data_IF_252383358934
#
_entry.id   IF_252383358934
#
_cell.length_a   1.000
_cell.length_b   1.000
_cell.length_c   1.000
_cell.angle_alpha   90.00
_cell.angle_beta   90.00
_cell.angle_gamma   90.00
#
_symmetry.space_group_name_H-M   'P 1'
#
loop_
_entity.id
_entity.type
_entity.pdbx_description
1 polymer ?
#
# COMPACT_ATOMS: atom_id res chain seq x y z
N UNK A 1 -55.59 5.91 15.91
CA UNK A 1 -54.63 5.92 16.23
C UNK A 1 -53.64 5.05 15.25
N UNK A 2 -53.52 5.08 14.29
CA UNK A 2 -52.49 4.50 13.21
C UNK A 2 -51.57 5.66 12.54
N UNK A 3 -50.24 5.45 13.89
CA UNK A 3 -48.80 5.59 13.44
C UNK A 3 -48.01 5.03 14.14
N UNK A 4 -48.40 3.97 15.02
CA UNK A 4 -47.24 2.92 15.63
C UNK A 4 -46.80 1.92 15.00
N UNK A 5 -46.80 0.75 13.95
CA UNK A 5 -47.04 -0.02 13.37
C UNK A 5 -45.32 -0.05 13.01
N UNK A 6 -45.65 0.87 12.25
CA UNK A 6 -44.21 1.39 11.26
C UNK A 6 -42.52 1.36 12.02
N UNK A 7 -42.92 1.48 13.05
CA UNK A 7 -41.46 1.73 13.83
C UNK A 7 -41.19 0.22 14.53
N UNK A 8 -41.90 -0.73 14.64
CA UNK A 8 -41.96 -2.26 15.33
C UNK A 8 -41.18 -2.98 14.02
N UNK A 9 -41.05 -2.55 12.49
CA UNK A 9 -40.40 -3.23 11.07
C UNK A 9 -39.05 -2.98 11.26
N UNK A 10 -38.66 -1.59 11.74
CA UNK A 10 -37.19 -1.31 11.28
C UNK A 10 -36.47 -1.74 12.23
N UNK A 11 -36.60 -1.79 13.48
CA UNK A 11 -35.98 -2.45 14.56
C UNK A 11 -35.33 -3.77 14.86
N UNK A 12 -36.09 -4.53 13.72
CA UNK A 12 -36.24 -6.11 13.79
C UNK A 12 -35.16 -6.12 12.89
N UNK A 13 -34.33 -5.35 11.53
CA UNK A 13 -32.96 -5.42 10.64
C UNK A 13 -31.90 -5.30 11.29
N UNK A 14 -31.87 -4.38 12.28
CA UNK A 14 -30.70 -4.10 13.28
C UNK A 14 -29.75 -5.40 13.91
N UNK A 15 -31.02 -6.63 14.46
CA UNK A 15 -30.01 -7.62 14.85
C UNK A 15 -29.91 -8.82 14.10
N UNK A 16 -30.00 -8.79 12.76
CA UNK A 16 -29.83 -10.47 11.58
C UNK A 16 -28.64 -10.81 11.38
N UNK A 17 -27.65 -9.54 11.93
CA UNK A 17 -26.35 -9.56 11.05
C UNK A 17 -25.31 -9.72 12.19
N UNK A 18 -25.60 -9.74 13.59
CA UNK A 18 -24.47 -10.00 14.64
C UNK A 18 -24.35 -11.59 14.34
N UNK A 19 -25.22 -12.87 14.38
CA UNK A 19 -25.01 -14.16 14.70
C UNK A 19 -24.26 -14.95 13.79
N UNK A 20 -24.27 -14.64 12.75
CA UNK A 20 -23.53 -15.05 11.75
C UNK A 20 -21.85 -15.06 11.39
N UNK A 21 -21.64 -13.72 12.37
CA UNK A 21 -20.49 -13.43 11.98
C UNK A 21 -19.57 -14.30 13.61
N UNK A 22 -20.18 -14.41 14.33
CA UNK A 22 -20.14 -14.93 15.66
C UNK A 22 -19.92 -16.36 15.51
N UNK A 23 -20.55 -17.32 15.05
CA UNK A 23 -20.55 -18.57 14.93
C UNK A 23 -19.73 -19.19 13.87
N UNK A 24 -18.87 -18.33 12.63
CA UNK A 24 -17.94 -18.50 11.41
C UNK A 24 -16.46 -18.28 12.07
N UNK A 25 -16.90 -17.23 13.33
CA UNK A 25 -15.74 -17.44 14.28
C UNK A 25 -15.05 -18.54 15.31
N UNK A 26 -15.97 -19.19 15.57
CA UNK A 26 -16.45 -20.47 16.74
C UNK A 26 -15.32 -21.57 15.41
N UNK A 27 -16.40 -21.30 14.87
CA UNK A 27 -16.20 -22.77 13.51
C UNK A 27 -14.34 -22.52 12.92
N UNK A 28 -14.07 -21.73 12.79
CA UNK A 28 -12.97 -21.10 12.52
C UNK A 28 -11.35 -21.42 13.39
N UNK A 29 -11.60 -20.99 14.85
CA UNK A 29 -11.13 -21.61 16.06
C UNK A 29 -11.34 -22.89 16.43
N UNK A 30 -12.06 -23.68 16.13
CA UNK A 30 -11.99 -25.03 16.54
C UNK A 30 -11.63 -26.02 15.91
N UNK A 31 -11.07 -25.73 14.16
CA UNK A 31 -10.67 -26.55 13.24
C UNK A 31 -9.21 -26.11 13.43
N UNK A 32 -8.95 -25.65 13.97
CA UNK A 32 -6.73 -25.23 13.71
C UNK A 32 -6.17 -25.43 15.05
N UNK A 33 -6.22 -27.17 14.98
CA UNK A 33 -4.80 -27.71 15.47
C UNK A 33 -3.81 -28.00 14.93
N UNK A 34 -3.98 -27.50 13.49
CA UNK A 34 -2.73 -26.52 12.48
C UNK A 34 -1.97 -25.59 12.97
N UNK A 35 -0.54 -24.96 13.42
CA UNK A 35 -0.34 -23.74 13.46
C UNK A 35 -0.49 -22.20 12.81
N UNK A 36 -0.99 -21.24 13.71
CA UNK A 36 -1.66 -20.45 13.20
C UNK A 36 -0.72 -19.97 12.35
N UNK A 37 -0.64 -19.39 10.68
CA UNK A 37 0.34 -18.83 9.77
C UNK A 37 0.43 -17.76 10.24
N UNK A 38 1.60 -16.48 9.43
CA UNK A 38 1.35 -15.12 9.99
C UNK A 38 0.56 -14.77 8.76
N UNK A 39 0.57 -15.08 7.69
CA UNK A 39 -0.89 -14.55 7.00
C UNK A 39 -2.18 -14.45 7.85
N UNK A 40 -2.33 -15.47 8.91
CA UNK A 40 -3.88 -15.35 9.15
C UNK A 40 -3.80 -14.36 10.34
N UNK A 41 -2.65 -14.20 10.84
CA UNK A 41 -2.76 -13.08 12.25
C UNK A 41 -2.82 -11.62 11.66
N UNK A 42 -1.77 -11.84 10.16
CA UNK A 42 -2.22 -10.24 9.91
C UNK A 42 -3.58 -9.91 9.17
N UNK A 43 -4.23 -11.08 8.58
CA UNK A 43 -5.25 -10.69 7.71
C UNK A 43 -6.49 -10.14 9.03
N UNK A 44 -6.17 -11.13 10.28
CA UNK A 44 -6.76 -10.88 11.57
C UNK A 44 -7.25 -9.11 11.47
N UNK A 45 -5.65 -8.60 11.80
CA UNK A 45 -5.44 -7.16 11.72
C UNK A 45 -5.94 -6.70 10.59
N UNK A 46 -5.91 -7.04 9.40
CA UNK A 46 -6.33 -6.32 8.23
C UNK A 46 -7.92 -5.94 7.95
N UNK A 47 -8.43 -6.78 8.79
CA UNK A 47 -9.43 -7.05 9.06
C UNK A 47 -10.32 -6.32 9.94
N UNK A 48 -9.30 -5.59 11.20
CA UNK A 48 -10.04 -4.86 12.03
C UNK A 48 -10.16 -3.36 11.82
N UNK A 49 -10.72 -2.96 11.47
CA UNK A 49 -11.03 -1.57 10.56
C UNK A 49 -10.49 -0.57 11.61
N UNK A 50 -10.93 -0.56 13.40
CA UNK A 50 -10.49 0.12 13.95
C UNK A 50 -9.27 0.47 14.04
N UNK A 51 -8.48 -0.51 14.28
CA UNK A 51 -6.80 -0.56 14.30
C UNK A 51 -6.57 0.03 12.99
N UNK A 52 -7.00 -0.53 11.58
CA UNK A 52 -6.42 0.13 10.78
C UNK A 52 -7.06 1.45 10.06
N UNK A 53 -8.14 1.88 10.53
CA UNK A 53 -8.63 3.56 10.25
C UNK A 53 -7.69 4.46 11.52
N UNK A 54 -7.43 3.79 12.34
CA UNK A 54 -6.42 4.84 13.74
C UNK A 54 -4.98 5.36 12.79
N UNK A 55 -4.30 4.04 12.56
CA UNK A 55 -2.55 4.27 11.61
C UNK A 55 -3.14 4.63 10.41
N UNK A 56 -4.21 4.53 9.91
CA UNK A 56 -4.79 5.51 8.14
C UNK A 56 -4.70 6.64 9.03
N UNK A 57 -5.19 7.14 9.83
CA UNK A 57 -5.81 8.16 10.27
C UNK A 57 -4.39 8.97 10.96
N UNK A 58 -3.01 8.55 11.65
CA UNK A 58 -2.26 8.96 11.83
C UNK A 58 -1.47 9.70 10.92
N UNK A 59 -1.21 8.36 9.91
CA UNK A 59 -0.27 8.79 8.65
C UNK A 59 -1.04 9.97 7.80
N UNK A 60 -2.41 10.03 7.72
CA UNK A 60 -3.08 11.10 6.84
C UNK A 60 -2.64 12.86 7.35
N UNK A 61 -2.50 12.69 9.16
CA UNK A 61 -3.16 13.85 9.88
C UNK A 61 -1.30 14.11 9.70
N UNK A 62 -0.24 13.54 10.41
CA UNK A 62 0.62 13.60 11.20
C UNK A 62 1.81 13.13 10.42
N UNK A 63 1.48 12.38 9.64
CA UNK A 63 3.09 11.55 8.95
C UNK A 63 3.57 10.52 9.41
N UNK A 64 2.82 10.17 10.59
CA UNK A 64 3.36 8.89 11.21
C UNK A 64 4.00 8.18 10.78
N UNK A 65 5.37 8.04 10.74
CA UNK A 65 6.25 6.94 10.13
C UNK A 65 6.46 5.67 11.15
N UNK A 66 5.99 5.51 11.99
CA UNK A 66 5.73 4.56 13.17
C UNK A 66 4.50 3.59 12.43
N UNK A 67 3.59 4.36 12.54
CA UNK A 67 2.08 3.87 11.97
C UNK A 67 2.34 3.76 10.43
N UNK A 68 3.01 4.06 9.66
CA UNK A 68 3.16 3.76 8.10
C UNK A 68 4.12 2.29 8.16
N UNK A 69 4.75 2.11 8.72
CA UNK A 69 5.59 0.94 8.72
C UNK A 69 4.35 -0.55 9.48
N UNK A 70 4.03 -0.30 10.27
CA UNK A 70 2.59 -0.92 10.75
C UNK A 70 2.17 -0.94 9.45
N UNK A 71 1.15 -0.11 9.20
CA UNK A 71 0.01 -0.14 8.56
C UNK A 71 0.76 -1.21 7.08
N UNK A 72 2.00 -0.80 6.35
CA UNK A 72 2.74 -1.68 5.68
C UNK A 72 2.73 -2.95 5.72
N UNK A 73 3.50 -3.42 7.17
CA UNK A 73 3.49 -4.80 7.47
C UNK A 73 2.14 -5.69 7.79
N UNK A 74 0.86 -5.05 7.80
CA UNK A 74 -0.33 -5.11 7.73
C UNK A 74 -0.56 -5.87 6.27
N UNK A 75 -0.42 -5.14 5.60
CA UNK A 75 -1.15 -4.84 4.08
C UNK A 75 0.17 -6.27 3.56
N UNK A 76 1.22 -6.16 3.71
CA UNK A 76 1.93 -6.98 2.79
C UNK A 76 1.92 -8.47 3.17
N UNK A 77 1.97 -8.54 4.49
CA UNK A 77 1.66 -9.86 5.23
C UNK A 77 0.25 -10.51 5.12
N UNK A 78 -0.39 -9.64 5.12
CA UNK A 78 -2.48 -9.86 4.69
C UNK A 78 -2.55 -10.33 2.99
N UNK A 79 -1.63 -10.04 2.47
CA UNK A 79 -1.96 -10.34 0.50
C UNK A 79 -2.24 -8.86 -0.27
N UNK A 80 -2.51 -8.20 0.39
CA UNK A 80 -2.84 -6.49 0.03
C UNK A 80 -2.06 -5.29 -0.24
N UNK A 81 -1.25 -6.49 -0.39
CA UNK A 81 0.12 -5.42 -1.03
C UNK A 81 -0.29 -4.13 -1.59
N UNK A 82 -0.52 -4.30 -2.97
CA UNK A 82 -0.89 -3.41 -3.71
C UNK A 82 -2.22 -1.90 -3.25
N UNK A 83 -3.03 -2.80 -2.28
CA UNK A 83 -3.77 -1.57 -2.13
C UNK A 83 -2.91 -0.66 -0.56
N UNK A 84 -1.81 -1.10 -0.44
CA UNK A 84 -0.63 -0.07 0.43
C UNK A 84 -0.75 1.45 -0.57
N UNK A 85 -0.42 0.86 -1.51
CA UNK A 85 0.15 2.06 -2.43
C UNK A 85 -0.39 3.42 -2.51
N UNK A 86 -1.54 3.15 -2.00
CA UNK A 86 -2.23 5.02 -1.95
C UNK A 86 -0.92 5.29 -0.53
N UNK A 87 -0.87 5.06 0.54
CA UNK A 87 -0.52 5.32 1.64
C UNK A 87 1.06 6.19 1.18
N UNK A 88 1.60 5.12 0.36
CA UNK A 88 3.14 4.59 -0.38
C UNK A 88 3.24 6.20 -0.54
N UNK A 89 2.46 6.18 -1.33
CA UNK A 89 2.28 7.68 -2.86
C UNK A 89 2.36 8.56 -1.58
N UNK A 90 1.64 8.49 -0.65
CA UNK A 90 0.82 9.86 0.16
C UNK A 90 2.18 10.29 1.07
N UNK A 91 2.64 9.07 1.54
CA UNK A 91 3.69 9.46 2.67
C UNK A 91 4.75 10.29 1.41
N UNK A 92 5.04 9.49 0.44
CA UNK A 92 6.49 9.89 -0.69
C UNK A 92 6.47 11.30 -0.87
N UNK A 93 4.67 11.62 -1.15
CA UNK A 93 4.59 12.90 -1.84
C UNK A 93 4.27 14.30 -1.10
N UNK A 94 3.66 14.02 0.23
CA UNK A 94 3.33 14.82 1.00
C UNK A 94 4.36 15.37 2.47
N UNK A 95 5.26 14.14 2.90
CA UNK A 95 6.06 14.40 3.58
C UNK A 95 7.34 13.89 3.33
N UNK A 96 7.55 14.28 2.11
CA UNK A 96 8.76 13.24 1.79
C UNK A 96 9.57 12.11 2.24
N UNK A 97 8.98 11.17 2.53
CA UNK A 97 9.69 10.09 3.52
C UNK A 97 10.34 9.46 2.51
N UNK A 98 11.39 9.01 2.50
CA UNK A 98 12.60 8.74 1.90
C UNK A 98 11.98 6.91 1.53
N UNK A 99 11.73 6.21 3.00
CA UNK A 99 11.29 4.93 2.95
C UNK A 99 9.75 5.02 2.21
N UNK A 100 8.92 5.75 2.32
CA UNK A 100 7.82 5.82 1.74
C UNK A 100 8.30 5.52 -0.29
N UNK A 101 9.09 6.68 -0.50
CA UNK A 101 9.22 6.47 -2.14
C UNK A 101 10.22 4.96 -2.37
N UNK A 102 11.16 4.69 -1.71
CA UNK A 102 11.41 3.32 -1.64
C UNK A 102 9.98 2.34 -1.90
N UNK A 103 8.68 2.57 -0.97
CA UNK A 103 8.15 1.00 -0.93
C UNK A 103 7.19 1.80 -1.98
N UNK A 104 6.94 3.02 -2.40
CA UNK A 104 6.57 3.28 -3.70
C UNK A 104 7.14 2.59 -5.40
N UNK A 105 8.19 2.63 -5.30
CA UNK A 105 9.26 1.88 -6.04
C UNK A 105 8.76 0.34 -5.86
N UNK A 106 8.94 -0.21 -4.90
CA UNK A 106 8.87 -1.77 -4.83
C UNK A 106 7.41 -2.22 -5.14
N UNK A 107 6.54 -1.62 -5.05
CA UNK A 107 4.88 -2.06 -5.29
C UNK A 107 4.76 -1.59 -7.11
N UNK A 108 5.57 -0.44 -7.54
CA UNK A 108 5.15 -0.04 -8.92
C UNK A 108 6.01 -1.00 -10.15
N UNK A 109 7.22 -1.65 -9.65
CA UNK A 109 8.23 -2.48 -10.10
C UNK A 109 7.55 -3.90 -10.82
N UNK A 110 7.75 -3.64 -12.02
CA UNK A 110 7.34 -4.99 -12.93
C UNK A 110 8.02 -5.51 -13.61
N UNK A 111 8.54 -6.70 -13.70
CA UNK A 111 9.67 -7.42 -14.02
C UNK A 111 10.08 -7.00 -15.18
N UNK A 112 11.38 -6.82 -15.31
CA UNK A 112 12.24 -5.84 -16.57
C UNK A 112 12.06 -6.92 -18.12
N UNK A 113 11.84 -8.27 -18.06
CA UNK A 113 11.91 -9.00 -18.93
C UNK A 113 9.64 -8.80 -19.71
N UNK A 114 8.99 -7.97 -19.21
CA UNK A 114 7.68 -7.77 -19.16
C UNK A 114 7.44 -6.45 -19.56
N UNK A 115 7.71 -5.62 -20.62
CA UNK A 115 7.74 -4.41 -21.45
C UNK A 115 6.35 -4.10 -21.28
N UNK A 116 5.56 -4.74 -20.13
CA UNK A 116 4.35 -4.57 -20.22
C UNK A 116 3.25 -3.52 -19.79
N UNK A 117 4.11 -2.67 -18.87
CA UNK A 117 4.20 -1.62 -18.49
C UNK A 117 5.22 -0.17 -18.08
N UNK A 118 5.39 -0.06 -19.47
CA UNK A 118 6.93 1.42 -19.82
C UNK A 118 6.51 2.42 -18.60
N UNK A 119 5.45 2.47 -18.48
CA UNK A 119 4.91 4.09 -17.96
C UNK A 119 4.88 3.95 -16.00
N UNK A 120 4.55 2.47 -15.41
CA UNK A 120 5.07 2.33 -14.50
C UNK A 120 6.36 2.06 -13.91
N UNK A 121 7.02 1.84 -14.98
CA UNK A 121 8.48 1.38 -14.74
C UNK A 121 9.09 2.59 -14.71
N UNK A 122 9.05 3.59 -14.97
CA UNK A 122 9.32 5.20 -15.49
C UNK A 122 9.23 5.61 -13.94
N UNK A 123 7.56 5.34 -13.06
CA UNK A 123 7.59 6.27 -12.16
C UNK A 123 8.11 5.65 -11.06
N UNK A 124 8.56 4.27 -11.32
CA UNK A 124 8.97 3.01 -10.08
C UNK A 124 10.59 3.41 -10.19
N UNK A 125 11.22 3.85 -11.22
CA UNK A 125 12.49 4.12 -11.07
C UNK A 125 12.63 5.86 -10.46
N UNK A 126 11.55 6.55 -10.97
CA UNK A 126 11.61 8.11 -10.62
C UNK A 126 11.57 8.02 -8.62
N UNK A 127 10.58 7.31 -8.63
CA UNK A 127 10.37 6.91 -6.71
C UNK A 127 11.68 6.43 -6.16
N UNK A 128 12.31 5.38 -7.09
CA UNK A 128 13.66 4.81 -6.63
C UNK A 128 14.72 5.70 -6.29
N UNK A 129 15.20 6.80 -7.64
CA UNK A 129 15.98 7.35 -7.26
C UNK A 129 15.38 8.92 -6.54
N UNK A 130 14.38 9.09 -6.23
CA UNK A 130 13.92 10.09 -4.94
C UNK A 130 14.24 9.63 -4.25
N UNK A 131 13.67 8.36 -3.56
CA UNK A 131 14.32 7.54 -2.39
C UNK A 131 16.55 7.65 -1.94
N UNK A 132 16.70 7.62 -2.53
CA UNK A 132 17.88 8.25 -2.60
C UNK A 132 18.47 9.26 -2.80
N UNK A 133 17.95 10.13 -2.98
CA UNK A 133 18.29 11.85 -3.14
C UNK A 133 18.14 12.19 -1.98
N UNK A 134 16.94 11.72 -0.87
CA UNK A 134 16.55 11.78 0.24
C UNK A 134 17.04 11.00 1.29
N UNK A 135 18.26 10.08 1.02
CA UNK A 135 18.98 9.54 2.25
C UNK A 135 18.84 8.33 2.20
N UNK A 136 17.51 7.38 1.37
CA UNK A 136 17.80 5.93 1.88
C UNK A 136 18.53 5.23 1.12
N UNK A 137 18.82 4.37 2.50
CA UNK A 137 20.23 3.81 1.98
C UNK A 137 20.26 2.42 1.43
N UNK A 138 19.28 2.11 1.43
CA UNK A 138 19.21 0.22 0.61
C UNK A 138 18.78 0.98 -1.09
N UNK A 139 18.48 1.99 -1.41
CA UNK A 139 18.19 2.60 -2.76
C UNK A 139 19.16 2.24 -3.42
N UNK A 140 20.64 2.36 -2.89
CA UNK A 140 21.39 2.50 -3.67
C UNK A 140 22.10 1.19 -4.34
N UNK A 141 21.94 -0.24 -3.73
CA UNK A 141 21.83 -1.45 -4.02
C UNK A 141 21.06 -1.69 -4.98
N UNK A 142 19.85 -1.33 -4.95
CA UNK A 142 18.70 -1.33 -6.16
C UNK A 142 18.89 -0.40 -7.52
N UNK A 143 19.66 0.71 -7.46
CA UNK A 143 19.99 1.34 -8.00
C UNK A 143 21.22 0.88 -9.01
N UNK A 144 21.68 0.25 -8.33
CA UNK A 144 22.96 -0.42 -9.27
C UNK A 144 22.63 -1.77 -9.86
N UNK A 145 21.70 -2.18 -9.40
CA UNK A 145 21.03 -3.72 -10.13
C UNK A 145 20.22 -3.31 -10.93
N UNK A 146 19.50 -2.33 -10.98
CA UNK A 146 18.24 -1.80 -12.17
C UNK A 146 18.61 -1.10 -13.16
N UNK A 147 20.02 -0.35 -12.81
CA UNK A 147 20.83 0.64 -13.81
C UNK A 147 22.51 0.37 -14.49
N UNK A 148 22.63 -0.21 -13.21
CA UNK A 148 24.40 -1.22 -13.34
C UNK A 148 25.28 -0.23 -12.45
N UNK A 149 26.30 -1.45 -11.91
CA UNK A 149 26.82 -0.56 -11.06
C UNK A 149 28.07 0.62 -11.39
N UNK A 150 28.25 0.86 -12.84
CA UNK A 150 28.45 2.04 -13.56
C UNK A 150 28.33 3.20 -14.05
N UNK A 151 26.56 2.85 -13.92
CA UNK A 151 26.04 3.69 -14.42
C UNK A 151 25.89 5.60 -13.61
N UNK A 152 26.25 6.26 -14.68
CA UNK A 152 25.83 7.68 -13.73
C UNK A 152 24.56 7.75 -12.87
N UNK A 153 24.51 8.05 -12.02
CA UNK A 153 23.23 7.73 -11.08
C UNK A 153 22.54 9.36 -11.68
N UNK A 154 21.60 9.53 -12.33
CA UNK A 154 20.66 10.68 -12.64
C UNK A 154 19.69 11.65 -11.83
N UNK A 155 19.61 12.41 -11.68
CA UNK A 155 18.58 13.03 -10.43
C UNK A 155 16.67 12.32 -11.00
N UNK A 156 16.36 11.81 -9.86
CA UNK A 156 15.18 11.95 -10.30
C UNK A 156 13.89 12.78 -11.08
N UNK A 157 14.10 14.51 -10.93
CA UNK A 157 13.46 15.12 -11.94
C UNK A 157 14.45 15.40 -13.57
N UNK A 158 15.42 14.83 -13.75
CA UNK A 158 16.04 15.08 -14.85
C UNK A 158 15.57 13.39 -15.64
N UNK A 159 15.68 12.23 -14.93
CA UNK A 159 14.99 10.98 -14.97
C UNK A 159 13.79 11.04 -15.19
N UNK A 160 12.49 11.92 -14.96
CA UNK A 160 11.17 12.12 -15.50
C UNK A 160 11.19 12.81 -16.54
N UNK A 161 12.23 13.89 -16.57
CA UNK A 161 12.09 14.74 -18.09
C UNK A 161 12.56 14.30 -19.17
N UNK A 162 13.73 13.25 -18.92
CA UNK A 162 13.90 12.21 -20.53
C UNK A 162 13.10 11.24 -20.12
N UNK A 163 11.97 11.16 -19.68
CA UNK A 163 10.78 10.22 -20.42
C UNK A 163 9.75 10.78 -20.64
N UNK A 164 9.51 11.97 -20.72
CA UNK A 164 8.25 13.12 -20.86
C UNK A 164 7.64 12.25 -22.01
N UNK A 165 8.29 12.43 -23.52
CA UNK A 165 7.49 11.53 -24.55
C UNK A 165 6.68 10.84 -24.33
N UNK A 166 7.67 9.47 -23.84
CA UNK A 166 6.58 8.39 -23.39
C UNK A 166 5.68 8.88 -22.43
N UNK A 167 5.92 9.08 -21.16
CA UNK A 167 4.43 9.23 -20.08
C UNK A 167 3.16 10.81 -21.00
N UNK A 168 3.50 11.35 -21.83
CA UNK A 168 2.30 12.63 -22.21
C UNK A 168 2.14 11.81 -23.75
N UNK A 169 2.87 11.01 -24.36
CA UNK A 169 2.49 10.89 -26.01
C UNK A 169 3.00 12.69 -26.72
N UNK A 170 3.94 13.15 -26.56
CA UNK A 170 4.43 14.29 -26.97
C UNK A 170 5.15 14.27 -27.53
N UNK A 171 4.68 13.71 -29.53
CA UNK A 171 6.48 14.04 -30.25
C UNK A 171 6.63 15.02 -30.97
N UNK A 172 7.41 15.79 -30.25
CA UNK A 172 7.84 16.81 -30.09
C UNK A 172 8.26 16.78 -32.34
N UNK A 173 7.81 17.11 -32.47
CA UNK A 173 8.21 17.27 -34.43
C UNK A 173 8.81 19.14 -34.19
#
# INVERSE_FOLDING_TARGET
MRKNLAFAFFVICLFSCNERLEENRKEIKQNNLSGISTHDVYFEKFLNIVEMDSLKGKIRREGDTIAFQKLKEIYYNSGYENEFFYYSMFMANTYEYSYAFYTSYSILMTDIITEKNKVNNIYANYYLLKSYELGYKDALSTIEERFGKSAKITSSKDYLKNNYEILFGMNNR
#
